data_IF_921307275797
#
_entry.id   IF_921307275797
#
_cell.length_a   1.000
_cell.length_b   1.000
_cell.length_c   1.000
_cell.angle_alpha   90.00
_cell.angle_beta   90.00
_cell.angle_gamma   90.00
#
_symmetry.space_group_name_H-M   'P 1'
#
loop_
_entity.id
_entity.type
_entity.pdbx_description
1 polymer ?
#
# COMPACT_ATOMS: atom_id res chain seq x y z
N UNK A 1 29.75 -26.48 5.28
CA UNK A 1 28.28 -25.32 4.84
C UNK A 1 27.41 -26.47 4.23
N UNK A 2 26.39 -26.50 5.23
CA UNK A 2 25.20 -27.10 4.71
C UNK A 2 24.48 -26.26 3.27
N UNK A 3 24.50 -26.86 2.47
CA UNK A 3 24.03 -26.09 1.58
C UNK A 3 22.32 -26.31 1.87
N UNK A 4 22.02 -25.22 1.56
CA UNK A 4 20.38 -24.62 1.09
C UNK A 4 19.81 -25.85 -0.02
N UNK A 5 18.51 -26.35 0.21
CA UNK A 5 17.69 -26.61 -0.88
C UNK A 5 16.79 -25.75 -1.36
N UNK A 6 16.19 -26.18 -2.38
CA UNK A 6 14.92 -25.58 -2.64
C UNK A 6 13.71 -25.94 -1.63
N UNK A 7 13.83 -27.12 -1.05
CA UNK A 7 12.69 -27.42 -0.45
C UNK A 7 12.42 -27.10 1.60
N UNK A 8 13.90 -25.80 1.96
CA UNK A 8 14.20 -25.20 2.68
C UNK A 8 13.05 -23.91 2.50
N UNK A 9 13.96 -23.65 0.69
CA UNK A 9 12.89 -22.13 1.12
C UNK A 9 11.34 -22.36 0.95
N UNK A 10 11.03 -23.59 0.47
CA UNK A 10 9.40 -24.09 0.44
C UNK A 10 8.77 -23.71 2.10
N UNK A 11 9.21 -24.28 2.77
CA UNK A 11 9.42 -24.35 3.72
C UNK A 11 9.32 -22.97 4.59
N UNK A 12 10.27 -22.12 4.16
CA UNK A 12 10.13 -21.08 4.96
C UNK A 12 9.24 -20.20 4.15
N UNK A 13 8.99 -20.27 2.86
CA UNK A 13 7.55 -19.70 2.50
C UNK A 13 6.26 -20.47 3.37
N UNK A 14 6.38 -21.14 3.23
CA UNK A 14 5.11 -21.78 4.19
C UNK A 14 4.96 -21.63 5.45
N UNK A 15 5.88 -20.92 6.24
CA UNK A 15 6.07 -20.47 7.59
C UNK A 15 5.62 -19.12 7.89
N UNK A 16 6.08 -18.47 6.61
CA UNK A 16 5.86 -16.94 6.53
C UNK A 16 4.49 -16.07 6.97
N UNK A 17 4.40 -15.39 8.42
CA UNK A 17 3.14 -15.31 8.99
C UNK A 17 2.58 -14.11 8.13
N UNK A 18 3.43 -13.53 7.53
CA UNK A 18 2.90 -12.40 6.09
C UNK A 18 2.83 -13.04 4.94
N UNK A 19 2.90 -13.99 4.79
CA UNK A 19 2.77 -14.46 2.97
C UNK A 19 1.29 -13.90 1.99
N UNK A 20 0.37 -13.64 3.21
CA UNK A 20 -0.65 -13.43 2.60
C UNK A 20 -0.59 -12.06 1.93
N UNK A 21 0.17 -10.77 2.34
CA UNK A 21 0.37 -9.23 2.12
C UNK A 21 0.76 -9.46 0.59
N UNK A 22 1.68 -10.88 0.38
CA UNK A 22 2.22 -10.94 -0.95
C UNK A 22 0.74 -10.62 -2.14
N UNK A 23 -0.55 -10.73 -1.41
CA UNK A 23 -1.69 -11.60 -2.49
C UNK A 23 -2.15 -9.93 -2.45
N UNK A 24 -1.47 -8.58 -1.53
CA UNK A 24 -2.46 -7.38 -1.87
C UNK A 24 -1.78 -6.29 -2.80
N UNK A 25 -0.85 -7.29 -3.46
CA UNK A 25 0.14 -6.69 -4.70
C UNK A 25 -0.22 -7.12 -5.94
N UNK A 26 -0.15 -6.06 -7.27
CA UNK A 26 -0.53 -6.78 -8.61
C UNK A 26 1.17 -6.64 -9.16
N UNK A 27 1.76 -8.40 -9.40
CA UNK A 27 2.92 -8.32 -9.26
C UNK A 27 2.75 -9.01 -11.23
N UNK A 28 3.72 -9.21 -11.60
CA UNK A 28 3.48 -9.95 -13.19
C UNK A 28 4.48 -11.69 -12.68
N UNK A 29 3.27 -12.52 -13.11
CA UNK A 29 3.72 -13.66 -13.34
C UNK A 29 5.17 -14.02 -13.39
N UNK A 30 6.06 -14.02 -13.97
CA UNK A 30 7.36 -14.49 -13.93
C UNK A 30 8.35 -13.26 -13.77
N UNK A 31 7.97 -12.44 -12.75
CA UNK A 31 9.13 -11.58 -12.39
C UNK A 31 9.54 -11.10 -11.04
N UNK A 32 10.90 -11.45 -11.09
CA UNK A 32 11.16 -11.40 -9.56
C UNK A 32 11.84 -9.58 -9.33
N UNK A 33 11.00 -9.37 -8.43
CA UNK A 33 10.98 -7.63 -8.55
C UNK A 33 12.14 -7.26 -6.95
N UNK A 34 13.19 -7.10 -7.20
CA UNK A 34 14.03 -6.84 -6.51
C UNK A 34 14.01 -5.13 -6.19
N UNK A 35 13.40 -4.77 -6.56
CA UNK A 35 13.79 -3.24 -6.36
C UNK A 35 12.36 -2.41 -6.32
N UNK A 36 11.87 -3.07 -5.18
CA UNK A 36 10.97 -2.09 -4.02
C UNK A 36 11.26 -1.17 -3.24
N UNK A 37 12.49 -1.22 -3.44
CA UNK A 37 13.28 -0.08 -2.64
C UNK A 37 13.13 1.27 -3.35
N UNK A 38 13.30 0.90 -4.84
CA UNK A 38 13.18 2.91 -5.71
C UNK A 38 11.18 2.70 -6.05
N UNK A 39 10.91 1.58 -6.18
CA UNK A 39 9.68 2.24 -6.55
C UNK A 39 8.57 0.69 -5.96
N UNK A 40 8.38 1.12 -5.37
CA UNK A 40 7.07 -0.09 -4.68
C UNK A 40 6.25 -0.51 -5.81
N UNK A 41 5.84 -1.82 -5.66
CA UNK A 41 4.68 -2.76 -6.50
C UNK A 41 3.26 -2.32 -6.31
N UNK A 42 2.71 -2.09 -7.33
CA UNK A 42 0.97 -1.52 -7.30
C UNK A 42 0.53 -2.24 -6.13
N UNK A 43 -0.08 -1.73 -5.23
CA UNK A 43 -1.30 -2.26 -4.54
C UNK A 43 -2.73 -2.83 -5.53
N UNK A 44 -3.43 -3.71 -5.03
CA UNK A 44 -4.66 -3.92 -5.84
C UNK A 44 -5.71 -3.01 -5.49
N UNK A 45 -5.91 -2.42 -4.50
CA UNK A 45 -6.61 -1.47 -3.57
C UNK A 45 -6.26 -0.12 -4.66
N UNK A 46 -5.24 0.71 -5.02
CA UNK A 46 -4.89 1.70 -5.40
C UNK A 46 -5.56 1.87 -6.51
N UNK A 47 -6.25 0.84 -7.25
CA UNK A 47 -6.78 0.75 -8.35
C UNK A 47 -8.18 1.51 -8.19
N UNK A 48 -9.02 0.28 -7.08
CA UNK A 48 -9.91 0.68 -6.64
C UNK A 48 -10.45 2.36 -6.34
N UNK A 49 -9.11 2.38 -5.14
CA UNK A 49 -9.66 3.42 -4.82
C UNK A 49 -9.68 5.16 -5.71
N UNK A 50 -8.68 4.92 -6.95
CA UNK A 50 -8.53 5.72 -7.86
C UNK A 50 -9.78 6.20 -8.86
N UNK A 51 -10.10 4.56 -9.23
CA UNK A 51 -11.48 4.43 -9.67
C UNK A 51 -12.85 5.99 -9.07
N UNK A 52 -12.82 5.27 -7.94
CA UNK A 52 -13.95 6.13 -6.96
C UNK A 52 -13.25 7.89 -6.77
N UNK A 53 -12.54 8.08 -6.65
CA UNK A 53 -11.94 9.17 -7.01
C UNK A 53 -12.30 9.77 -8.18
N UNK A 54 -11.54 9.41 -9.13
CA UNK A 54 -12.00 9.66 -10.55
C UNK A 54 -13.37 9.76 -11.17
N UNK A 55 -14.53 8.83 -10.49
CA UNK A 55 -15.44 8.84 -11.19
C UNK A 55 -16.71 8.92 -10.55
N UNK A 56 -16.41 9.13 -9.38
CA UNK A 56 -17.27 9.82 -8.36
C UNK A 56 -17.26 11.02 -7.50
N UNK A 57 -16.14 11.17 -7.14
CA UNK A 57 -15.61 12.21 -6.06
C UNK A 57 -15.66 13.08 -6.69
N UNK A 58 -14.78 13.44 -8.01
CA UNK A 58 -13.86 14.86 -8.81
C UNK A 58 -15.42 14.42 -9.93
N UNK A 59 -15.62 13.18 -10.36
CA UNK A 59 -16.58 13.63 -11.40
C UNK A 59 -17.74 14.10 -11.26
N UNK A 60 -18.69 13.53 -9.90
CA UNK A 60 -19.95 13.72 -9.86
C UNK A 60 -19.89 14.71 -8.74
N UNK A 61 -19.26 14.99 -7.79
CA UNK A 61 -18.82 15.26 -7.00
C UNK A 61 -18.47 16.91 -6.83
N UNK A 62 -17.13 16.84 -7.82
CA UNK A 62 -16.74 18.03 -7.78
C UNK A 62 -15.95 18.64 -6.94
N UNK A 63 -16.24 20.16 -7.16
CA UNK A 63 -16.13 20.81 -5.76
C UNK A 63 -16.25 20.80 -4.27
N UNK A 64 -17.04 20.59 -4.42
CA UNK A 64 -17.80 19.52 -2.82
C UNK A 64 -16.87 18.88 -2.26
N UNK A 65 -16.54 17.55 -2.85
CA UNK A 65 -15.97 16.19 -2.67
C UNK A 65 -14.56 17.24 -1.67
N UNK A 66 -14.39 18.19 -1.44
CA UNK A 66 -13.12 18.58 -1.04
C UNK A 66 -14.10 18.72 0.72
N UNK A 67 -15.45 19.00 1.20
CA UNK A 67 -16.42 18.25 1.87
C UNK A 67 -16.88 17.21 2.43
N UNK A 68 -17.19 16.86 1.15
CA UNK A 68 -18.23 15.53 1.06
C UNK A 68 -17.20 14.08 1.24
N UNK A 69 -16.33 14.23 0.65
CA UNK A 69 -15.37 13.26 0.85
C UNK A 69 -13.81 13.23 1.10
N UNK A 70 -14.15 14.64 2.05
CA UNK A 70 -13.33 14.99 3.26
C UNK A 70 -11.64 14.97 2.60
N UNK A 71 -11.51 15.52 1.05
CA UNK A 71 -9.83 15.59 0.81
C UNK A 71 -9.53 17.15 1.70
N UNK A 72 -10.33 18.08 2.29
CA UNK A 72 -9.10 18.86 2.63
C UNK A 72 -8.58 18.71 4.40
N UNK A 73 -9.08 17.55 4.50
CA UNK A 73 -8.37 16.87 6.04
C UNK A 73 -7.63 15.38 5.59
N UNK A 74 -7.49 14.91 4.13
CA UNK A 74 -6.77 13.77 3.81
C UNK A 74 -5.23 14.08 4.06
N UNK A 75 -4.52 15.42 3.90
CA UNK A 75 -3.57 15.29 4.01
C UNK A 75 -2.73 14.97 5.61
N UNK A 76 -3.54 15.60 6.31
CA UNK A 76 -3.40 15.41 8.15
C UNK A 76 -3.35 13.69 8.28
N UNK A 77 -4.42 13.31 7.97
CA UNK A 77 -5.24 11.75 8.22
C UNK A 77 -4.12 10.63 7.52
N UNK A 78 -3.76 11.38 6.24
CA UNK A 78 -2.19 10.32 5.95
C UNK A 78 -1.33 10.63 6.60
N UNK A 79 -1.01 11.42 7.37
CA UNK A 79 0.25 11.76 8.29
C UNK A 79 -0.14 11.10 9.64
N UNK A 80 -0.70 11.04 9.97
CA UNK A 80 -1.08 10.31 11.16
C UNK A 80 -1.37 8.86 11.02
N UNK A 81 -1.58 8.46 9.93
CA UNK A 81 -1.40 6.92 9.38
C UNK A 81 -0.14 6.49 9.45
N UNK A 82 0.78 7.53 8.95
CA UNK A 82 2.41 7.26 8.49
C UNK A 82 2.92 7.88 10.27
N UNK A 83 2.34 8.38 11.03
CA UNK A 83 3.14 8.23 12.42
C UNK A 83 3.75 7.64 12.72
N UNK A 84 3.03 6.44 13.27
CA UNK A 84 3.57 5.31 14.42
C UNK A 84 4.54 4.47 13.36
N UNK A 85 4.97 4.50 12.26
CA UNK A 85 5.57 4.03 11.57
C UNK A 85 7.10 4.65 11.29
N UNK A 86 7.29 5.62 12.07
CA UNK A 86 8.56 6.80 12.03
C UNK A 86 8.59 7.18 13.29
N UNK A 87 7.55 6.94 14.48
CA UNK A 87 7.87 7.14 15.63
C UNK A 87 7.24 8.85 16.30
N UNK A 88 6.39 9.36 15.74
CA UNK A 88 5.88 10.50 15.95
C UNK A 88 4.72 10.05 15.82
N UNK A 89 3.81 11.23 16.51
CA UNK A 89 2.54 11.46 17.71
C UNK A 89 1.52 12.17 16.41
N UNK A 90 0.70 11.73 16.58
CA UNK A 90 -0.88 12.32 16.21
C UNK A 90 -0.71 13.71 16.06
N UNK A 91 -0.57 14.44 14.60
CA UNK A 91 -0.45 15.96 14.24
C UNK A 91 1.12 16.35 14.33
N UNK A 92 1.74 15.00 14.23
CA UNK A 92 3.13 16.13 14.00
C UNK A 92 3.21 15.71 11.95
N UNK A 93 2.72 14.81 11.46
CA UNK A 93 3.13 14.50 10.13
C UNK A 93 2.09 15.05 9.06
N UNK A 94 2.53 15.53 8.14
CA UNK A 94 1.24 15.83 7.04
C UNK A 94 2.09 15.34 5.44
N UNK A 95 1.41 14.87 4.76
CA UNK A 95 1.78 14.35 3.50
C UNK A 95 1.40 15.41 2.33
#
# INVERSE_FOLDING_TARGET
>A
MNNLTREDFIKLDTLDPIKKAREEFSLPKDVIYFDGNSLGPLPKNTIKSLDSVIQREWGDGLVRSWNDENWINLPRNLGNQIAPLIGAKEGEVIV
#
